data_IF_007735822613
#
_entry.id   IF_007735822613
#
_cell.length_a   1.000
_cell.length_b   1.000
_cell.length_c   1.000
_cell.angle_alpha   90.00
_cell.angle_beta   90.00
_cell.angle_gamma   90.00
#
_symmetry.space_group_name_H-M   'P 1'
#
loop_
_entity.id
_entity.type
_entity.pdbx_description
1 polymer ?
#
# COMPACT_ATOMS: atom_id res chain seq x y z
N UNK A 1 -19.18 7.78 -1.47
CA UNK A 1 -18.27 7.69 -2.53
C UNK A 1 -17.28 9.14 -2.52
N UNK A 2 -15.91 8.87 -2.60
CA UNK A 2 -15.12 10.04 -2.76
C UNK A 2 -15.28 10.91 -4.12
N UNK A 3 -15.86 11.71 -4.73
CA UNK A 3 -16.13 12.37 -6.41
C UNK A 3 -15.60 13.49 -6.28
N UNK A 4 -14.32 14.09 -5.87
CA UNK A 4 -13.65 15.14 -5.81
C UNK A 4 -12.47 14.81 -6.66
N UNK A 5 -11.77 15.65 -7.58
CA UNK A 5 -10.51 16.00 -7.98
C UNK A 5 -9.45 16.25 -7.00
N UNK A 6 -9.22 15.50 -5.60
CA UNK A 6 -8.28 15.77 -4.89
C UNK A 6 -7.76 14.13 -4.08
N UNK A 7 -6.68 14.26 -3.95
CA UNK A 7 -6.23 12.65 -2.99
C UNK A 7 -6.23 13.18 -1.41
N UNK A 8 -6.54 12.32 -0.68
CA UNK A 8 -6.37 12.60 0.58
C UNK A 8 -5.67 11.73 1.34
N UNK A 9 -4.71 11.84 2.01
CA UNK A 9 -3.39 10.49 2.72
C UNK A 9 -3.28 10.71 4.11
N UNK A 10 -3.96 10.05 4.97
CA UNK A 10 -3.35 9.83 6.14
C UNK A 10 -2.57 8.57 6.75
N UNK A 11 -1.48 9.26 6.60
CA UNK A 11 -0.75 7.67 7.44
C UNK A 11 -0.38 7.69 8.76
N UNK A 12 -0.38 6.75 9.65
CA UNK A 12 0.36 6.89 11.17
C UNK A 12 0.96 5.89 11.40
N UNK A 13 1.51 6.33 11.63
CA UNK A 13 3.18 4.98 12.03
C UNK A 13 3.18 4.58 13.78
N UNK A 14 3.18 3.33 13.72
CA UNK A 14 3.14 2.86 15.01
C UNK A 14 4.54 1.76 14.95
N UNK A 15 5.01 1.79 16.05
CA UNK A 15 5.82 0.83 17.06
C UNK A 15 5.62 -0.43 16.87
N UNK A 16 6.29 -1.54 16.15
CA UNK A 16 6.38 -2.74 16.25
C UNK A 16 6.97 -2.99 17.54
N UNK A 17 6.07 -3.23 19.16
CA UNK A 17 7.16 -3.57 20.21
C UNK A 17 6.71 -1.87 21.20
N UNK A 18 7.64 -2.30 22.47
CA UNK A 18 7.61 -1.46 23.69
C UNK A 18 8.88 -1.02 24.13
N UNK A 19 9.62 -1.14 22.89
CA UNK A 19 11.39 -0.80 23.00
C UNK A 19 11.42 0.71 23.13
N UNK A 20 12.61 0.86 23.61
CA UNK A 20 13.04 2.56 23.43
C UNK A 20 13.75 2.31 22.01
N UNK A 21 14.11 1.28 21.60
CA UNK A 21 14.61 1.50 19.88
C UNK A 21 13.32 1.49 19.08
N UNK A 22 12.01 0.88 19.00
CA UNK A 22 10.73 0.82 18.76
C UNK A 22 10.13 2.15 18.67
N UNK A 23 10.87 3.37 19.38
CA UNK A 23 10.02 4.77 19.27
C UNK A 23 11.27 5.59 18.29
N UNK A 24 12.42 5.30 18.38
CA UNK A 24 13.19 5.66 17.43
C UNK A 24 13.34 5.37 15.85
N UNK A 25 12.63 4.14 15.85
CA UNK A 25 12.82 3.41 14.66
C UNK A 25 11.21 4.27 14.12
N UNK A 26 10.48 4.79 15.15
CA UNK A 26 9.14 5.65 14.50
C UNK A 26 9.42 6.99 13.58
N UNK A 27 10.38 7.65 14.49
CA UNK A 27 11.03 9.17 14.53
C UNK A 27 11.63 8.89 13.38
N UNK A 28 12.36 7.55 12.50
CA UNK A 28 13.00 7.52 11.63
C UNK A 28 12.76 7.23 10.41
N UNK A 29 11.38 6.45 10.69
CA UNK A 29 10.36 5.97 9.09
C UNK A 29 9.90 7.32 8.85
N UNK A 30 9.92 7.29 7.72
CA UNK A 30 9.15 8.74 6.97
C UNK A 30 8.18 8.06 5.63
N UNK A 31 7.40 8.60 5.38
CA UNK A 31 6.33 8.88 4.60
C UNK A 31 6.55 9.84 3.45
N UNK A 32 7.31 9.21 2.30
CA UNK A 32 7.19 10.13 0.94
C UNK A 32 6.15 10.37 0.20
N UNK A 33 6.18 11.57 -0.26
CA UNK A 33 4.72 11.19 -1.14
C UNK A 33 5.39 12.12 -2.75
N UNK A 34 5.65 11.82 -3.53
CA UNK A 34 6.57 12.31 -4.68
C UNK A 34 4.37 12.52 -5.31
N UNK A 35 4.11 14.21 -5.96
CA UNK A 35 3.26 14.20 -7.01
C UNK A 35 4.14 15.00 -8.09
N UNK A 36 2.88 14.18 -9.12
CA UNK A 36 3.15 14.98 -10.75
C UNK A 36 2.02 15.31 -11.09
N UNK A 37 1.88 16.24 -12.39
CA UNK A 37 0.50 16.42 -12.90
C UNK A 37 -0.63 15.59 -12.75
N UNK A 38 -0.50 13.90 -12.68
CA UNK A 38 -1.65 13.21 -13.04
C UNK A 38 -1.91 11.99 -11.88
N UNK A 39 -0.87 11.98 -11.07
CA UNK A 39 -0.10 10.95 -10.49
C UNK A 39 0.27 11.10 -8.67
N UNK A 40 0.09 10.63 -7.76
CA UNK A 40 1.17 10.42 -6.40
C UNK A 40 1.27 9.49 -6.37
N UNK A 41 2.39 9.18 -5.80
CA UNK A 41 3.30 7.80 -5.53
C UNK A 41 3.39 8.19 -4.20
N UNK A 42 3.30 6.92 -3.15
CA UNK A 42 3.41 7.73 -1.68
C UNK A 42 3.55 5.86 -0.93
N UNK A 43 5.26 6.44 -0.75
CA UNK A 43 5.88 5.37 0.09
C UNK A 43 6.48 4.94 1.53
N UNK A 44 6.60 4.37 2.04
CA UNK A 44 7.50 4.27 3.47
C UNK A 44 8.68 4.49 2.85
N UNK A 45 9.75 4.85 3.78
CA UNK A 45 10.93 4.97 3.43
C UNK A 45 11.46 4.54 5.27
N UNK A 46 12.42 3.38 4.96
CA UNK A 46 12.93 3.09 6.09
C UNK A 46 14.28 2.91 5.98
N UNK A 47 14.76 3.78 5.33
CA UNK A 47 16.76 3.99 4.97
C UNK A 47 16.99 4.42 6.58
N UNK A 48 16.37 5.19 7.25
CA UNK A 48 16.90 5.70 8.49
C UNK A 48 17.06 4.32 9.92
N UNK A 49 15.89 3.54 9.38
CA UNK A 49 15.95 2.38 10.50
C UNK A 49 17.06 1.42 10.44
N UNK A 50 17.23 0.70 8.99
CA UNK A 50 17.50 0.42 8.24
C UNK A 50 19.31 0.52 8.08
N UNK A 51 20.35 0.11 8.73
CA UNK A 51 21.71 -0.22 8.56
C UNK A 51 22.24 -0.43 7.19
N UNK A 52 22.91 0.54 6.88
CA UNK A 52 23.59 0.20 5.45
C UNK A 52 23.80 -1.01 4.66
N UNK A 53 22.72 -1.99 3.93
CA UNK A 53 22.95 -2.93 3.00
C UNK A 53 22.16 -3.54 2.26
N UNK A 54 20.97 -3.02 1.12
CA UNK A 54 20.33 -4.21 0.73
C UNK A 54 20.26 -3.81 -0.64
N UNK A 55 20.75 -3.42 -2.02
CA UNK A 55 20.59 -3.74 -3.20
C UNK A 55 19.40 -4.54 -3.98
N UNK A 56 18.68 -5.03 -2.69
CA UNK A 56 17.82 -5.86 -3.33
C UNK A 56 16.59 -5.50 -2.21
N UNK A 57 15.50 -4.74 -2.79
CA UNK A 57 14.58 -3.55 -1.92
C UNK A 57 13.35 -4.90 -1.13
N UNK A 58 13.50 -6.06 -1.46
CA UNK A 58 12.30 -6.93 -0.76
C UNK A 58 12.58 -8.20 -0.70
N UNK A 59 14.12 -9.05 -0.79
CA UNK A 59 14.25 -10.61 -0.60
C UNK A 59 15.02 -10.95 0.59
N UNK A 60 15.35 -10.06 1.51
CA UNK A 60 16.20 -9.93 2.82
C UNK A 60 15.77 -9.49 3.88
N UNK A 61 14.32 -9.86 4.10
CA UNK A 61 13.80 -9.45 5.45
C UNK A 61 14.01 -10.23 6.57
N UNK A 62 15.31 -10.52 7.35
CA UNK A 62 15.43 -10.31 8.31
C UNK A 62 14.69 -10.10 9.55
N UNK A 63 14.84 -10.91 10.81
CA UNK A 63 14.06 -10.48 12.12
C UNK A 63 13.86 -8.93 12.27
N UNK A 64 14.28 -8.13 11.76
CA UNK A 64 14.24 -6.90 12.64
C UNK A 64 12.33 -6.33 12.55
N UNK A 65 12.14 -6.25 13.55
CA UNK A 65 10.81 -5.61 13.58
C UNK A 65 10.69 -3.91 12.87
N UNK A 66 10.18 -3.94 12.20
CA UNK A 66 10.08 -2.88 11.13
C UNK A 66 8.81 -1.82 12.07
N UNK A 67 8.40 -0.35 12.02
CA UNK A 67 7.62 0.11 12.59
C UNK A 67 6.39 0.17 11.41
N UNK A 68 5.04 -0.46 11.75
CA UNK A 68 4.03 -0.83 10.90
C UNK A 68 3.26 1.05 10.31
N UNK A 69 3.50 0.71 9.14
CA UNK A 69 2.36 2.34 8.85
C UNK A 69 1.21 2.01 8.12
N UNK A 70 -0.26 2.86 8.89
CA UNK A 70 -1.28 2.44 8.91
C UNK A 70 -1.67 3.60 7.62
N UNK A 71 -2.14 3.20 6.11
CA UNK A 71 -2.12 4.45 5.52
C UNK A 71 -4.10 4.06 5.56
N UNK A 72 -4.58 5.23 4.91
CA UNK A 72 -6.12 5.16 4.38
C UNK A 72 -5.82 6.56 3.26
N UNK A 73 -6.12 6.13 1.98
CA UNK A 73 -5.82 6.77 1.17
C UNK A 73 -7.37 7.02 0.35
N UNK A 74 -8.21 8.34 0.24
CA UNK A 74 -8.89 8.61 -0.90
C UNK A 74 -8.69 9.18 -1.86
N UNK A 75 -8.86 8.59 -3.10
CA UNK A 75 -8.93 8.81 -4.61
C UNK A 75 -10.00 9.26 -4.92
N UNK A 76 -10.12 10.00 -6.44
CA UNK A 76 -10.80 9.74 -7.25
C UNK A 76 -11.67 8.28 -7.89
N UNK A 77 -13.41 7.98 -8.12
CA UNK A 77 -13.61 6.46 -8.24
C UNK A 77 -12.11 6.11 -9.52
N UNK A 78 -12.22 7.49 -10.66
CA UNK A 78 -11.82 6.96 -11.85
C UNK A 78 -9.86 6.35 -11.99
N UNK A 79 -9.72 7.05 -9.98
CA UNK A 79 -7.95 6.45 -10.54
C UNK A 79 -7.81 5.24 -10.57
N UNK A 80 -6.85 4.87 -11.03
CA UNK A 80 -5.85 3.66 -11.45
C UNK A 80 -5.35 3.28 -10.33
N UNK A 81 -5.04 2.38 -9.50
CA UNK A 81 -4.69 1.99 -8.20
C UNK A 81 -3.64 1.24 -8.40
N UNK A 82 -2.50 1.19 -8.15
CA UNK A 82 -1.10 0.70 -7.87
C UNK A 82 -0.85 0.12 -6.20
N UNK A 83 -0.62 -0.99 -6.00
CA UNK A 83 -0.66 -1.61 -4.58
C UNK A 83 0.51 -2.03 -4.60
N UNK A 84 1.77 -1.58 -3.83
CA UNK A 84 3.13 -3.05 -4.07
C UNK A 84 3.29 -3.00 -2.10
N UNK A 85 2.83 -4.01 -1.79
CA UNK A 85 3.35 -4.07 -0.35
C UNK A 85 4.08 -5.85 -0.17
N UNK A 86 4.49 -5.75 1.14
CA UNK A 86 5.38 -6.97 1.35
C UNK A 86 4.25 -7.96 2.80
N UNK A 87 4.34 -7.04 3.99
CA UNK A 87 3.46 -7.80 4.83
C UNK A 87 2.69 -6.35 5.66
N UNK A 88 0.90 -6.89 5.00
CA UNK A 88 0.00 -5.69 5.28
C UNK A 88 -1.08 -6.41 5.51
N UNK A 89 -2.48 -5.61 5.38
CA UNK A 89 -3.80 -6.06 5.17
C UNK A 89 -4.61 -5.05 4.45
N UNK A 90 -4.61 -5.13 2.96
CA UNK A 90 -4.98 -4.25 1.88
C UNK A 90 -6.70 -4.84 1.93
N UNK A 91 -6.97 -3.21 1.96
CA UNK A 91 -8.41 -3.05 1.66
C UNK A 91 -8.84 -1.70 0.44
N UNK A 92 -9.24 -2.19 -0.86
CA UNK A 92 -9.35 -1.23 -1.69
C UNK A 92 -11.00 -1.30 -2.09
N UNK A 93 -11.86 -0.24 -2.18
CA UNK A 93 -12.94 -0.12 -2.27
C UNK A 93 -13.68 0.59 -3.54
N UNK A 94 -15.00 0.57 -4.36
CA UNK A 94 -15.50 1.49 -5.11
C UNK A 94 -14.75 2.48 -5.50
N UNK A 95 -13.92 1.52 -6.80
CA UNK A 95 -12.97 1.92 -8.04
C UNK A 95 -13.86 1.86 -9.07
N UNK A 96 -13.85 2.54 -10.20
CA UNK A 96 -13.73 2.74 -11.62
C UNK A 96 -13.21 2.33 -12.63
N UNK A 97 -11.55 1.97 -12.33
CA UNK A 97 -10.78 1.97 -12.95
C UNK A 97 -9.82 0.74 -12.76
N UNK A 98 -8.50 0.38 -13.10
CA UNK A 98 -7.72 -0.36 -13.17
C UNK A 98 -7.18 -0.44 -11.52
N UNK A 99 -7.19 -1.76 -11.22
CA UNK A 99 -6.54 -2.06 -9.99
C UNK A 99 -5.28 -3.15 -9.95
N UNK A 100 -4.29 -2.72 -9.56
CA UNK A 100 -3.15 -3.73 -9.86
C UNK A 100 -2.35 -3.68 -8.45
N UNK A 101 -2.08 -5.04 -7.87
CA UNK A 101 -1.78 -5.15 -6.26
C UNK A 101 -0.65 -6.60 -6.60
N UNK A 102 0.56 -6.05 -6.42
CA UNK A 102 1.58 -7.08 -5.67
C UNK A 102 1.37 -7.06 -4.57
N UNK A 103 1.71 -8.52 -3.97
CA UNK A 103 1.27 -8.29 -2.38
C UNK A 103 2.57 -10.13 -1.74
N UNK A 104 3.29 -9.66 -1.01
CA UNK A 104 4.13 -10.54 -0.63
C UNK A 104 3.51 -11.54 0.50
N UNK A 105 3.19 -11.38 1.82
CA UNK A 105 2.37 -11.50 3.30
C UNK A 105 1.50 -10.94 2.98
N UNK A 106 -0.03 -11.10 2.62
CA UNK A 106 -0.95 -10.17 3.28
C UNK A 106 -2.26 -10.80 2.87
N UNK A 107 -3.65 -10.07 3.39
CA UNK A 107 -4.72 -10.34 2.61
C UNK A 107 -5.09 -8.84 1.69
N UNK A 108 -5.71 -9.78 0.76
CA UNK A 108 -6.11 -8.23 -0.22
C UNK A 108 -7.91 -8.22 -0.04
N UNK A 109 -8.48 -7.62 0.23
CA UNK A 109 -9.70 -7.41 -0.22
C UNK A 109 -10.01 -6.37 -1.17
N UNK A 110 -10.31 -6.46 -2.55
CA UNK A 110 -11.09 -5.60 -3.42
C UNK A 110 -12.30 -5.74 -3.87
N UNK A 111 -13.07 -4.90 -3.29
CA UNK A 111 -15.04 -4.57 -3.04
C UNK A 111 -15.55 -3.11 -4.51
N UNK A 112 -16.50 -3.63 -5.13
CA UNK A 112 -17.09 -2.46 -5.48
C UNK A 112 -16.07 -2.35 -6.81
N UNK A 113 -15.80 -3.12 -7.44
CA UNK A 113 -14.87 -2.73 -8.71
C UNK A 113 -15.68 -2.86 -9.79
N UNK A 114 -15.22 -1.82 -10.79
CA UNK A 114 -15.93 -1.57 -11.87
C UNK A 114 -14.90 -0.81 -13.11
N UNK A 115 -13.57 -1.99 -13.11
CA UNK A 115 -12.57 -1.88 -13.83
C UNK A 115 -12.18 -2.94 -13.96
N UNK A 116 -10.72 -3.40 -14.57
CA UNK A 116 -10.12 -4.28 -14.75
C UNK A 116 -8.92 -4.54 -13.15
N UNK A 117 -8.93 -5.83 -13.09
CA UNK A 117 -8.07 -6.38 -11.84
C UNK A 117 -6.80 -7.41 -12.09
N UNK A 118 -5.53 -6.96 -11.29
CA UNK A 118 -4.25 -7.92 -11.88
C UNK A 118 -3.94 -7.91 -10.01
N UNK A 119 -3.89 -9.14 -9.54
CA UNK A 119 -3.55 -9.63 -8.29
C UNK A 119 -2.35 -10.50 -8.17
N UNK A 120 -1.61 -10.46 -7.32
CA UNK A 120 -0.30 -11.02 -7.74
C UNK A 120 0.15 -11.46 -6.37
N UNK A 121 -0.19 -12.64 -5.67
CA UNK A 121 0.43 -13.16 -4.36
C UNK A 121 1.08 -14.23 -4.21
N UNK A 122 1.83 -13.70 -2.81
CA UNK A 122 2.63 -15.29 -2.79
C UNK A 122 2.29 -16.02 -1.46
N UNK A 123 1.70 -15.79 -0.20
CA UNK A 123 1.43 -15.84 1.05
C UNK A 123 0.27 -15.17 1.72
N UNK A 124 -0.51 -16.05 1.53
CA UNK A 124 -1.84 -14.97 2.24
C UNK A 124 -3.17 -15.42 0.98
N UNK A 125 -4.45 -14.39 1.40
CA UNK A 125 -5.40 -14.48 0.58
C UNK A 125 -6.08 -13.14 -0.08
N UNK A 126 -6.72 -13.22 -1.34
CA UNK A 126 -7.10 -12.08 -1.97
C UNK A 126 -8.84 -12.54 -2.41
N UNK A 127 -9.51 -11.66 -2.07
CA UNK A 127 -11.08 -11.79 -2.71
C UNK A 127 -11.09 -10.54 -3.23
N UNK A 128 -11.99 -10.77 -4.30
CA UNK A 128 -12.00 -9.41 -5.13
C UNK A 128 -13.68 -10.04 -5.80
N UNK A 129 -14.34 -8.98 -4.99
CA UNK A 129 -15.83 -8.55 -5.44
C UNK A 129 -16.01 -7.46 -6.51
N UNK A 130 -16.65 -7.95 -7.59
CA UNK A 130 -16.70 -7.59 -8.90
C UNK A 130 -17.93 -6.60 -9.32
N UNK A 131 -17.91 -5.19 -9.07
CA UNK A 131 -19.86 -4.59 -9.18
C UNK A 131 -20.12 -4.98 -10.98
N UNK A 132 -19.34 -4.41 -11.93
CA UNK A 132 -18.95 -4.88 -12.97
C UNK A 132 -17.91 -5.38 -13.56
N UNK A 133 -17.87 -6.34 -15.20
CA UNK A 133 -16.42 -6.43 -15.31
C UNK A 133 -16.40 -5.70 -16.95
N UNK A 134 -15.58 -4.75 -17.21
CA UNK A 134 -15.21 -4.65 -18.56
C UNK A 134 -14.12 -5.63 -19.22
N UNK A 135 -14.83 -6.10 -20.07
CA UNK A 135 -14.49 -6.65 -21.26
C UNK A 135 -12.84 -5.67 -22.32
N UNK A 136 -11.74 -6.45 -22.05
CA UNK A 136 -10.73 -5.94 -22.92
C UNK A 136 -10.79 -6.24 -24.25
N UNK A 137 -11.32 -5.54 -25.37
CA UNK A 137 -11.34 -6.24 -26.55
C UNK A 137 -10.40 -6.02 -27.64
#
# INVERSE_FOLDING_TARGET
TWDKAEIDIVARIEAEGRGRRSREDVQNTKVRIELSANSARVKTDYDRVRHHNSFLGFLEFGSDELPMVHYKIKVPVRTSVEVKDYKSTTSITDIQSDVVIDSYKGNVDVSRLSGSVDVKTYKGKARVDVASLASRS
#
